data_IF_503954757977
#
_entry.id   IF_503954757977
#
_cell.length_a   1.000
_cell.length_b   1.000
_cell.length_c   1.000
_cell.angle_alpha   90.00
_cell.angle_beta   90.00
_cell.angle_gamma   90.00
#
_symmetry.space_group_name_H-M   'P 1'
#
loop_
_entity.id
_entity.type
_entity.pdbx_description
1 polymer ?
#
# COMPACT_ATOMS: atom_id res chain seq x y z
N UNK A 1 11.62 30.13 36.14
CA UNK A 1 11.18 31.06 35.20
C UNK A 1 11.93 30.70 33.74
N UNK A 2 11.34 30.32 32.51
CA UNK A 2 11.58 30.33 30.84
C UNK A 2 12.20 29.31 30.23
N UNK A 3 12.36 27.87 30.82
CA UNK A 3 13.13 27.04 30.16
C UNK A 3 12.16 26.89 28.74
N UNK A 4 10.84 27.19 28.74
CA UNK A 4 10.21 26.89 27.41
C UNK A 4 10.24 27.64 26.73
N UNK A 5 10.86 28.87 26.43
CA UNK A 5 11.03 29.80 25.31
C UNK A 5 11.94 29.29 24.84
N UNK A 6 12.95 28.66 24.48
CA UNK A 6 13.72 28.33 23.42
C UNK A 6 13.26 26.99 22.27
N UNK A 7 12.35 26.77 22.80
CA UNK A 7 11.77 25.61 21.52
C UNK A 7 10.78 26.21 20.44
N UNK A 8 10.58 27.73 20.97
CA UNK A 8 9.73 28.49 19.81
C UNK A 8 10.61 29.28 18.53
N UNK A 9 12.06 28.82 18.12
CA UNK A 9 12.53 29.21 17.24
C UNK A 9 12.72 27.94 16.44
N UNK A 10 12.29 28.05 15.04
CA UNK A 10 12.67 27.83 13.77
C UNK A 10 12.80 26.48 13.36
N UNK A 11 11.72 25.61 13.12
CA UNK A 11 11.77 24.78 11.90
C UNK A 11 10.47 24.18 11.79
N UNK A 12 9.66 24.78 11.54
CA UNK A 12 8.07 24.27 10.94
C UNK A 12 8.21 23.44 9.89
N UNK A 13 9.26 23.34 9.07
CA UNK A 13 9.69 22.14 8.02
C UNK A 13 10.05 21.00 8.43
N UNK A 14 11.08 20.97 9.31
CA UNK A 14 11.29 19.15 10.28
C UNK A 14 10.15 18.63 10.85
N UNK A 15 9.18 19.28 11.11
CA UNK A 15 8.16 18.34 12.11
C UNK A 15 7.05 18.33 11.38
N UNK A 16 6.71 18.90 10.05
CA UNK A 16 5.76 18.60 9.43
C UNK A 16 6.15 17.13 8.25
N UNK A 17 7.61 17.47 8.18
CA UNK A 17 7.92 16.29 7.07
C UNK A 17 8.60 15.18 7.71
N UNK A 18 8.60 14.93 9.15
CA UNK A 18 8.79 13.98 10.55
C UNK A 18 7.38 13.52 10.69
N UNK A 19 6.41 14.25 10.53
CA UNK A 19 4.68 13.64 10.72
C UNK A 19 4.39 12.91 9.82
N UNK A 20 4.97 13.36 8.24
CA UNK A 20 4.54 12.93 6.61
C UNK A 20 5.11 11.12 7.20
N UNK A 21 6.31 11.39 7.08
CA UNK A 21 6.99 10.07 7.30
C UNK A 21 6.79 9.03 8.26
N UNK A 22 6.27 9.82 9.75
CA UNK A 22 5.57 9.08 10.91
C UNK A 22 4.42 8.56 10.54
N UNK A 23 3.87 9.34 9.82
CA UNK A 23 2.06 8.60 9.37
C UNK A 23 2.42 7.33 7.94
N UNK A 24 3.68 7.70 7.14
CA UNK A 24 3.80 6.78 6.70
C UNK A 24 4.30 4.96 7.27
N UNK A 25 4.83 5.41 8.25
CA UNK A 25 5.33 4.22 9.12
C UNK A 25 4.15 3.85 9.51
N UNK A 26 3.32 4.58 10.11
CA UNK A 26 1.95 3.83 10.97
C UNK A 26 1.26 3.32 10.09
N UNK A 27 1.34 3.72 8.49
CA UNK A 27 0.53 3.00 7.64
C UNK A 27 0.76 1.39 7.17
N UNK A 28 2.23 1.64 7.24
CA UNK A 28 3.10 0.34 6.98
C UNK A 28 2.92 -0.93 8.15
N UNK A 29 2.99 -0.52 9.45
CA UNK A 29 3.25 -1.80 10.76
C UNK A 29 1.33 -2.24 10.93
N UNK A 30 0.18 -1.03 10.49
CA UNK A 30 -0.99 -1.87 10.50
C UNK A 30 -1.14 -2.93 9.51
N UNK A 31 -0.30 -3.62 8.69
CA UNK A 31 -0.56 -4.17 7.45
C UNK A 31 0.07 -5.72 7.60
N UNK A 32 0.90 -5.78 8.63
CA UNK A 32 1.64 -6.88 9.21
C UNK A 32 2.83 -7.78 7.63
N UNK A 33 2.32 -6.73 6.70
CA UNK A 33 3.11 -7.32 4.95
C UNK A 33 4.15 -6.64 4.95
N UNK A 34 5.42 -6.86 4.39
CA UNK A 34 6.20 -6.16 3.92
C UNK A 34 6.19 -5.82 2.51
N UNK A 35 7.03 -4.75 2.29
CA UNK A 35 6.21 -4.54 0.82
C UNK A 35 7.20 -5.31 0.02
N UNK A 36 8.07 -5.99 0.37
CA UNK A 36 8.78 -6.29 -0.60
C UNK A 36 8.02 -8.13 -1.06
N UNK A 37 7.28 -8.60 0.49
CA UNK A 37 6.36 -9.56 0.40
C UNK A 37 5.56 -9.75 -0.81
N UNK A 38 4.79 -8.54 -0.67
CA UNK A 38 3.71 -8.01 -1.42
C UNK A 38 3.95 -8.03 -3.02
N UNK A 39 5.16 -7.42 -3.38
CA UNK A 39 5.70 -7.29 -4.64
C UNK A 39 6.16 -9.08 -5.32
N UNK A 40 6.51 -9.72 -4.25
CA UNK A 40 6.45 -11.21 -4.54
C UNK A 40 5.26 -11.31 -4.86
N UNK A 41 4.48 -11.38 -3.89
CA UNK A 41 3.20 -11.95 -4.46
C UNK A 41 2.44 -11.37 -5.33
N UNK A 42 2.53 -10.30 -5.78
CA UNK A 42 1.94 -9.13 -6.75
C UNK A 42 2.84 -9.97 -8.51
N UNK A 43 4.31 -10.43 -8.45
CA UNK A 43 4.95 -11.17 -9.54
C UNK A 43 4.09 -12.52 -9.69
N UNK A 44 4.00 -13.16 -8.82
CA UNK A 44 3.71 -14.48 -8.80
C UNK A 44 1.83 -14.52 -9.26
N UNK A 45 1.34 -13.46 -8.57
CA UNK A 45 0.23 -14.03 -9.47
C UNK A 45 -0.25 -13.50 -10.77
N UNK A 46 0.53 -11.79 -11.41
CA UNK A 46 0.72 -11.34 -12.97
C UNK A 46 1.01 -12.59 -13.39
N UNK A 47 2.63 -13.59 -13.08
CA UNK A 47 2.67 -14.59 -14.19
C UNK A 47 1.40 -15.33 -14.13
N UNK A 48 0.97 -15.79 -13.43
CA UNK A 48 0.00 -16.89 -14.19
C UNK A 48 -1.20 -16.32 -14.38
N UNK A 49 -1.70 -15.02 -14.17
CA UNK A 49 -2.61 -14.23 -14.86
C UNK A 49 -2.28 -14.08 -16.19
N UNK A 50 -0.89 -13.95 -16.48
CA UNK A 50 -0.28 -13.81 -17.80
C UNK A 50 -0.56 -14.93 -18.71
N UNK A 51 -0.55 -16.30 -18.23
CA UNK A 51 -0.27 -17.52 -18.77
C UNK A 51 -1.50 -17.72 -19.60
N UNK A 52 -2.75 -16.95 -19.12
CA UNK A 52 -4.07 -17.07 -19.51
C UNK A 52 -4.71 -16.21 -20.61
N UNK A 53 -4.12 -14.77 -19.77
CA UNK A 53 -4.43 -13.23 -20.63
C UNK A 53 -3.62 -12.52 -20.72
N UNK A 54 -2.87 -12.22 -22.31
CA UNK A 54 -2.77 -10.69 -22.36
C UNK A 54 -3.27 -9.28 -21.44
N UNK A 55 -2.33 -8.74 -20.46
CA UNK A 55 -2.72 -8.38 -19.70
C UNK A 55 -2.27 -6.93 -20.08
N UNK A 56 -2.54 -5.70 -19.57
CA UNK A 56 -1.89 -4.20 -19.70
C UNK A 56 -1.37 -3.81 -18.64
N UNK A 57 0.29 -4.15 -18.80
CA UNK A 57 1.32 -3.76 -17.92
C UNK A 57 0.88 -2.23 -17.10
N UNK A 58 1.05 -1.13 -18.46
CA UNK A 58 1.39 0.53 -17.85
C UNK A 58 -0.50 0.45 -17.49
N UNK A 59 -1.55 -0.09 -17.45
CA UNK A 59 -2.91 0.32 -16.78
C UNK A 59 -3.14 -0.47 -15.03
N UNK A 60 -2.07 -1.10 -15.05
CA UNK A 60 -2.02 -2.07 -13.96
C UNK A 60 -2.24 -1.22 -12.47
N UNK A 61 -3.20 -1.29 -12.06
CA UNK A 61 -3.24 -0.69 -10.35
C UNK A 61 -3.70 -1.79 -9.21
N UNK A 62 -2.56 -1.75 -8.42
CA UNK A 62 -2.55 -2.55 -7.23
C UNK A 62 -2.71 -1.59 -5.80
N UNK A 63 -3.54 -2.24 -4.97
CA UNK A 63 -3.61 -1.56 -3.98
C UNK A 63 -4.21 -2.12 -2.48
N UNK A 64 -3.51 -2.32 -1.63
CA UNK A 64 -4.53 -2.83 -0.38
C UNK A 64 -4.79 -1.74 0.67
N UNK A 65 -5.97 -2.53 0.62
CA UNK A 65 -7.02 -1.62 1.76
C UNK A 65 -7.49 -2.32 2.78
N UNK A 66 -8.17 -1.88 3.40
CA UNK A 66 -9.02 -2.52 4.83
C UNK A 66 -10.40 -3.08 4.58
N UNK A 67 -11.04 -3.98 4.24
CA UNK A 67 -12.37 -4.71 4.30
C UNK A 67 -12.82 -5.04 5.44
N UNK A 68 -13.92 -5.54 5.71
CA UNK A 68 -14.65 -6.06 6.74
C UNK A 68 -14.53 -7.41 6.22
N UNK A 69 -14.51 -8.30 7.56
CA UNK A 69 -14.65 -10.03 7.72
C UNK A 69 -16.03 -9.96 7.72
N UNK A 70 -16.80 -10.71 7.47
CA UNK A 70 -17.88 -11.50 7.43
C UNK A 70 -18.82 -11.87 8.58
N UNK A 71 -17.44 -12.23 9.50
CA UNK A 71 -17.42 -12.86 11.15
C UNK A 71 -17.32 -11.96 12.30
N UNK A 72 -16.71 -11.46 12.06
CA UNK A 72 -16.52 -10.31 12.98
C UNK A 72 -16.39 -8.90 12.61
N UNK A 73 -16.95 -8.47 11.90
CA UNK A 73 -16.67 -6.71 11.72
C UNK A 73 -15.48 -6.63 11.17
N UNK A 74 -14.04 -7.40 11.70
CA UNK A 74 -13.23 -7.13 11.92
C UNK A 74 -12.63 -6.16 10.63
N UNK A 75 -11.84 -5.34 10.68
CA UNK A 75 -11.05 -4.74 9.31
C UNK A 75 -9.69 -5.35 9.31
N UNK A 76 -9.87 -6.44 8.51
CA UNK A 76 -9.14 -7.02 7.76
C UNK A 76 -7.99 -6.26 6.25
N UNK A 77 -6.42 -6.86 6.16
CA UNK A 77 -6.01 -6.11 5.26
C UNK A 77 -6.99 -6.82 3.86
N UNK A 78 -6.84 -6.35 2.46
CA UNK A 78 -7.42 -6.92 1.06
C UNK A 78 -6.66 -6.47 -0.06
N UNK A 79 -6.16 -7.34 -0.42
CA UNK A 79 -5.53 -6.66 -1.87
C UNK A 79 -6.73 -6.35 -3.00
N UNK A 80 -6.22 -5.53 -3.47
CA UNK A 80 -7.37 -5.24 -4.42
C UNK A 80 -6.47 -5.38 -5.89
N UNK A 81 -6.84 -5.25 -7.29
CA UNK A 81 -6.04 -5.28 -8.03
C UNK A 81 -7.15 -5.07 -9.26
N UNK A 82 -6.91 -3.91 -10.31
CA UNK A 82 -7.67 -3.95 -11.51
C UNK A 82 -6.44 -3.90 -12.57
N UNK A 83 -6.27 -5.59 -12.98
CA UNK A 83 -5.85 -5.53 -13.86
C UNK A 83 -6.35 -5.84 -15.75
N UNK A 84 -6.45 -5.11 -16.28
CA UNK A 84 -6.81 -4.29 -18.08
C UNK A 84 -6.56 -5.41 -18.84
N UNK A 85 -7.91 -6.17 -19.25
CA UNK A 85 -7.32 -7.29 -19.78
C UNK A 85 -7.20 -6.70 -21.85
N UNK A 86 -6.01 -7.10 -22.35
CA UNK A 86 -6.10 -6.65 -24.01
C UNK A 86 -6.90 -7.49 -24.34
N UNK A 87 -6.27 -9.13 -24.50
CA UNK A 87 -7.29 -10.27 -25.21
C UNK A 87 -6.90 -11.34 -23.90
N UNK A 88 -8.33 -12.18 -24.35
CA UNK A 88 -7.80 -13.76 -23.89
C UNK A 88 -6.92 -14.30 -24.60
N UNK A 89 -5.98 -14.97 -24.48
CA UNK A 89 -5.69 -16.15 -25.30
C UNK A 89 -7.01 -16.99 -25.51
N UNK A 90 -6.99 -17.00 -26.73
CA UNK A 90 -7.81 -18.44 -27.22
C UNK A 90 -7.20 -19.22 -27.13
N UNK A 91 -7.26 -20.84 -26.48
CA UNK A 91 -6.95 -21.78 -26.54
C UNK A 91 -6.16 -22.61 -27.91
#
# INVERSE_FOLDING_TARGET
MDVFKLFSRENSSSKNVAKERLRLVLVHDRTNCSPHFLEMIKGDLLNVISDYIEIDEDGLDIKISKTKRSIDDAMVPALIANIPIKKMKAK
#
